data_IF_304225124057
#
_entry.id   IF_304225124057
#
_cell.length_a   1.000
_cell.length_b   1.000
_cell.length_c   1.000
_cell.angle_alpha   90.00
_cell.angle_beta   90.00
_cell.angle_gamma   90.00
#
_symmetry.space_group_name_H-M   'P 1'
#
loop_
_entity.id
_entity.type
_entity.pdbx_description
1 polymer ?
#
# COMPACT_ATOMS: atom_id res chain seq x y z
N UNK A 1 -4.29 7.75 19.11
CA UNK A 1 -3.55 8.80 19.40
C UNK A 1 -2.92 9.28 18.13
N UNK A 2 -2.70 8.02 17.05
CA UNK A 2 -1.97 8.89 15.99
C UNK A 2 -2.44 9.27 15.03
N UNK A 3 -3.93 8.82 14.61
CA UNK A 3 -4.83 9.16 13.66
C UNK A 3 -4.83 11.10 13.56
N UNK A 4 -5.03 12.14 14.33
CA UNK A 4 -4.88 13.54 14.47
C UNK A 4 -3.61 13.66 13.87
N UNK A 5 -2.26 12.85 13.81
CA UNK A 5 -1.02 13.29 13.57
C UNK A 5 -0.74 13.22 12.02
N UNK A 6 -1.61 12.25 11.56
CA UNK A 6 -1.94 11.38 9.93
C UNK A 6 -2.69 12.42 9.21
N UNK A 7 -3.82 13.01 9.92
CA UNK A 7 -4.75 14.26 9.21
C UNK A 7 -4.24 15.49 9.01
N UNK A 8 -3.10 15.57 10.52
CA UNK A 8 -2.80 16.78 9.67
C UNK A 8 -1.65 17.24 8.71
N UNK A 9 -0.63 15.81 8.64
CA UNK A 9 0.57 15.70 7.41
C UNK A 9 -0.14 15.67 6.42
N UNK A 10 -1.07 15.17 6.18
CA UNK A 10 -2.54 14.76 4.87
C UNK A 10 -2.72 16.44 4.54
N UNK A 11 -3.19 17.04 5.57
CA UNK A 11 -3.57 18.41 5.48
C UNK A 11 -2.61 19.21 4.94
N UNK A 12 -1.35 19.34 5.61
CA UNK A 12 -0.02 20.24 4.86
C UNK A 12 -0.18 19.73 3.57
N UNK A 13 0.61 18.20 3.12
CA UNK A 13 0.51 17.87 1.82
C UNK A 13 -0.71 18.18 0.66
N UNK A 14 -1.89 18.40 1.16
CA UNK A 14 -3.35 19.10 0.27
C UNK A 14 -2.53 20.54 -0.26
N UNK A 15 -2.15 21.27 1.33
CA UNK A 15 -1.77 22.59 1.13
C UNK A 15 -0.96 22.98 -0.35
N UNK A 16 0.63 21.87 -0.07
CA UNK A 16 1.45 21.65 -0.65
C UNK A 16 1.31 21.42 -2.21
N UNK A 17 -0.05 20.56 -2.24
CA UNK A 17 -0.35 20.25 -3.48
C UNK A 17 -2.17 20.09 -3.98
N UNK A 18 -2.35 20.86 -4.23
CA UNK A 18 -3.70 21.74 -4.06
C UNK A 18 -4.47 20.69 -5.38
N UNK A 19 -3.87 19.81 -6.35
CA UNK A 19 -4.46 19.42 -7.55
C UNK A 19 -4.43 18.19 -7.31
N UNK A 20 -4.36 17.52 -6.24
CA UNK A 20 -3.67 16.04 -5.48
C UNK A 20 -5.24 15.17 -5.18
N UNK A 21 -5.52 14.34 -6.10
CA UNK A 21 -6.67 13.61 -5.20
C UNK A 21 -6.39 13.18 -3.88
N UNK A 22 -7.52 12.71 -3.16
CA UNK A 22 -7.25 12.06 -1.93
C UNK A 22 -6.49 10.54 -1.86
N UNK A 23 -6.95 9.89 -2.36
CA UNK A 23 -5.86 9.01 -3.38
C UNK A 23 -4.28 8.85 -3.41
N UNK A 24 -3.94 10.19 -4.22
CA UNK A 24 -2.65 10.59 -4.75
C UNK A 24 -1.81 11.11 -3.05
N UNK A 25 -3.17 11.15 -2.13
CA UNK A 25 -1.86 11.69 -0.75
C UNK A 25 -1.91 10.45 0.33
N UNK A 26 -3.29 9.83 0.13
CA UNK A 26 -2.46 8.26 0.89
C UNK A 26 -1.68 7.80 0.02
N UNK A 27 -1.55 7.92 -1.07
CA UNK A 27 -0.38 6.69 -1.76
C UNK A 27 1.03 7.48 -1.57
N UNK A 28 1.15 8.89 -1.38
CA UNK A 28 2.56 9.41 -0.76
C UNK A 28 2.64 9.30 1.08
N UNK A 29 1.62 8.90 1.57
CA UNK A 29 1.88 8.47 3.11
C UNK A 29 2.13 6.89 2.78
N UNK A 30 1.99 6.40 2.59
CA UNK A 30 2.04 5.03 2.24
C UNK A 30 3.33 4.37 1.51
N UNK A 31 3.54 4.83 0.63
CA UNK A 31 4.83 4.30 -0.57
C UNK A 31 5.81 4.84 0.07
N UNK A 32 6.01 5.65 0.98
CA UNK A 32 7.42 5.91 1.40
C UNK A 32 7.49 5.02 2.81
N UNK A 33 7.01 4.55 3.29
CA UNK A 33 7.47 3.41 4.07
C UNK A 33 6.58 1.71 3.55
N UNK A 34 6.46 1.47 2.21
CA UNK A 34 6.15 0.25 1.83
C UNK A 34 7.36 -0.21 1.28
N UNK A 35 7.76 -1.63 1.24
CA UNK A 35 8.16 -2.22 0.87
C UNK A 35 7.27 -2.80 -0.45
N UNK A 36 7.53 -3.08 -1.79
CA UNK A 36 6.36 -4.54 -2.66
C UNK A 36 7.04 -5.41 -1.43
N UNK A 37 5.28 -6.06 -1.66
CA UNK A 37 5.71 -7.94 -0.66
C UNK A 37 6.30 -8.69 -1.47
N UNK A 38 7.37 -8.63 -1.44
CA UNK A 38 7.90 -9.92 -2.43
C UNK A 38 8.74 -10.47 -1.16
N UNK A 39 8.62 -10.99 -0.10
CA UNK A 39 9.18 -11.15 1.17
C UNK A 39 8.04 -11.46 2.03
N UNK A 40 7.83 -12.82 1.93
CA UNK A 40 6.94 -13.30 3.47
C UNK A 40 7.51 -13.91 4.01
N UNK A 41 8.99 -13.79 4.70
CA UNK A 41 9.40 -14.56 5.69
C UNK A 41 9.45 -14.12 6.71
N UNK A 42 9.76 -15.09 7.82
CA UNK A 42 9.40 -15.17 9.62
C UNK A 42 8.35 -15.72 9.69
N UNK A 43 7.84 -16.45 9.82
CA UNK A 43 8.34 -18.13 10.56
C UNK A 43 7.00 -18.91 9.97
N UNK A 44 7.91 -19.62 9.44
CA UNK A 44 7.94 -21.29 9.81
C UNK A 44 8.99 -21.94 8.55
N UNK A 45 9.91 -22.94 10.01
CA UNK A 45 10.68 -23.46 9.83
C UNK A 45 10.90 -24.66 8.52
N UNK A 46 11.14 -24.42 7.31
CA UNK A 46 11.86 -25.48 6.57
C UNK A 46 12.30 -24.91 4.91
N UNK A 47 13.70 -25.11 4.49
CA UNK A 47 14.73 -24.87 3.62
C UNK A 47 14.11 -24.57 2.05
N UNK A 48 14.03 -22.94 2.04
CA UNK A 48 13.79 -22.52 0.39
C UNK A 48 14.65 -22.17 -0.28
N UNK A 49 15.28 -23.51 -1.38
CA UNK A 49 16.37 -23.13 -2.21
C UNK A 49 15.67 -22.51 -3.59
N UNK A 50 16.04 -21.65 -4.05
CA UNK A 50 16.45 -21.15 -5.62
C UNK A 50 16.51 -19.89 -5.77
N UNK A 51 17.92 -19.77 -6.82
CA UNK A 51 18.49 -19.13 -6.94
C UNK A 51 18.00 -17.65 -8.15
N UNK A 52 19.09 -16.65 -7.63
CA UNK A 52 18.97 -15.28 -8.65
C UNK A 52 18.35 -14.92 -9.50
N UNK A 53 18.18 -13.32 -10.10
CA UNK A 53 18.34 -12.81 -11.28
C UNK A 53 16.75 -12.33 -11.82
N UNK A 54 16.53 -11.05 -12.12
CA UNK A 54 17.28 -9.71 -12.03
C UNK A 54 16.06 -8.74 -12.04
N UNK A 55 16.29 -7.61 -11.91
CA UNK A 55 15.53 -5.80 -11.69
C UNK A 55 14.14 -5.83 -11.33
N UNK A 56 13.41 -5.09 -10.25
CA UNK A 56 13.90 -3.49 -10.58
C UNK A 56 14.62 -2.98 -10.08
N UNK A 57 15.15 -1.42 -9.91
CA UNK A 57 16.06 -1.03 -8.91
C UNK A 57 15.19 0.14 -9.01
N UNK A 58 14.18 0.44 -7.94
CA UNK A 58 13.70 1.39 -7.00
C UNK A 58 13.22 1.28 -5.48
N UNK A 59 13.96 0.67 -4.92
CA UNK A 59 14.32 0.18 -3.62
C UNK A 59 14.42 1.76 -2.83
N UNK A 60 13.67 2.62 -3.29
CA UNK A 60 13.29 4.41 -2.69
C UNK A 60 12.95 3.44 -1.42
N UNK A 61 14.05 3.88 0.08
CA UNK A 61 14.20 3.15 0.79
C UNK A 61 12.90 3.61 1.83
N UNK A 62 11.86 2.31 2.18
CA UNK A 62 10.95 2.39 2.50
C UNK A 62 11.70 1.99 3.64
N UNK A 63 11.51 2.83 5.38
CA UNK A 63 12.38 2.69 6.56
C UNK A 63 11.43 1.80 7.27
N UNK A 64 11.88 0.69 7.37
CA UNK A 64 11.25 -0.39 8.30
C UNK A 64 12.20 -0.43 9.90
N UNK A 65 13.01 0.29 9.74
CA UNK A 65 14.09 0.39 10.95
C UNK A 65 13.46 1.67 11.89
N UNK A 66 13.35 1.07 12.84
CA UNK A 66 13.46 2.26 14.20
C UNK A 66 14.75 3.43 14.08
N UNK A 67 14.47 4.46 14.93
CA UNK A 67 15.99 5.26 15.00
C UNK A 67 17.26 4.43 15.18
N UNK A 68 17.49 3.33 16.17
CA UNK A 68 18.96 3.00 16.27
C UNK A 68 18.81 1.69 14.80
N UNK A 69 18.32 2.03 13.69
CA UNK A 69 18.41 0.91 12.46
C UNK A 69 18.03 -0.14 12.80
N UNK A 70 17.37 -0.78 14.04
CA UNK A 70 16.52 -1.85 13.65
C UNK A 70 15.17 -2.10 13.54
N UNK A 71 14.97 -3.42 13.43
CA UNK A 71 13.80 -3.28 12.34
C UNK A 71 12.55 -2.50 13.54
N UNK A 72 11.13 -2.48 13.12
CA UNK A 72 10.24 -1.81 14.28
C UNK A 72 9.76 -2.83 14.91
N UNK A 73 9.87 -2.82 16.15
CA UNK A 73 8.93 -4.11 17.24
C UNK A 73 7.55 -3.69 17.87
N UNK A 74 7.07 -4.37 18.83
CA UNK A 74 5.92 -4.33 19.17
C UNK A 74 6.26 -3.96 20.49
N UNK A 75 5.68 -3.44 21.56
CA UNK A 75 5.31 -3.58 22.95
C UNK A 75 5.80 -4.96 23.36
N UNK A 76 5.94 -5.62 22.97
CA UNK A 76 6.80 -7.05 23.66
C UNK A 76 7.87 -7.24 23.00
N UNK A 77 8.55 -6.07 22.33
CA UNK A 77 10.00 -6.18 21.50
C UNK A 77 9.97 -7.44 20.35
N UNK A 78 9.03 -7.66 20.12
CA UNK A 78 8.73 -8.86 18.69
C UNK A 78 8.89 -8.03 17.54
N UNK A 79 9.52 -8.14 16.40
CA UNK A 79 9.16 -8.06 15.31
C UNK A 79 8.34 -7.26 14.94
N UNK A 80 7.37 -6.20 14.30
CA UNK A 80 6.42 -5.86 14.29
C UNK A 80 6.13 -6.32 12.79
N UNK A 81 4.70 -7.14 12.37
CA UNK A 81 4.58 -6.86 10.76
C UNK A 81 4.15 -6.05 10.18
N UNK A 82 3.63 -6.16 9.29
CA UNK A 82 3.04 -5.46 7.88
C UNK A 82 1.24 -5.29 8.72
N UNK A 83 0.92 -6.41 9.11
CA UNK A 83 -0.60 -5.64 10.03
C UNK A 83 -0.74 -5.24 11.19
N UNK A 84 0.46 -4.92 11.68
CA UNK A 84 0.84 -3.86 13.19
C UNK A 84 1.02 -2.68 12.65
N UNK A 85 1.48 -2.48 12.10
CA UNK A 85 2.27 -1.20 11.14
C UNK A 85 1.60 -0.41 10.07
N UNK A 86 1.36 -1.52 9.02
CA UNK A 86 0.57 -1.15 7.79
C UNK A 86 2.30 -1.02 6.67
N UNK A 87 2.41 0.82 6.66
CA UNK A 87 3.11 0.96 5.85
C UNK A 87 3.98 1.80 6.37
N UNK A 88 4.61 1.33 8.14
CA UNK A 88 5.88 1.98 8.20
C UNK A 88 5.50 3.14 8.89
N UNK A 89 6.06 4.14 9.95
CA UNK A 89 6.07 5.65 10.50
C UNK A 89 6.59 6.54 9.36
N UNK A 90 5.54 7.69 9.41
CA UNK A 90 5.28 8.51 8.05
C UNK A 90 6.93 9.45 8.43
N UNK A 91 6.84 9.65 6.96
CA UNK A 91 8.03 10.83 6.86
C UNK A 91 7.58 11.93 6.09
N UNK A 92 6.70 12.88 6.80
CA UNK A 92 6.18 13.64 6.26
C UNK A 92 6.86 14.74 4.94
N UNK A 93 8.71 15.19 5.26
CA UNK A 93 9.98 15.52 4.33
C UNK A 93 9.41 14.64 2.76
N UNK A 94 9.57 13.11 3.03
CA UNK A 94 9.44 12.29 2.02
C UNK A 94 8.01 12.46 1.42
N UNK A 95 7.14 12.45 1.76
CA UNK A 95 5.84 11.98 1.57
C UNK A 95 5.59 13.55 1.02
N UNK A 96 6.52 14.74 0.63
CA UNK A 96 5.72 16.14 0.19
C UNK A 96 6.28 15.64 -1.39
N UNK A 97 7.30 14.91 -1.50
CA UNK A 97 7.86 14.52 -2.89
C UNK A 97 8.16 12.53 -3.31
N UNK A 98 6.94 12.12 -3.41
CA UNK A 98 6.71 10.96 -3.22
C UNK A 98 7.78 10.59 -4.58
N UNK A 99 7.36 10.97 -6.04
CA UNK A 99 7.88 10.26 -7.12
C UNK A 99 6.54 9.88 -7.61
N UNK A 100 6.30 8.84 -7.10
CA UNK A 100 5.22 7.73 -7.93
C UNK A 100 3.76 7.99 -7.09
N UNK A 101 2.76 8.29 -7.38
CA UNK A 101 1.51 8.10 -6.91
C UNK A 101 0.37 6.55 -7.19
N UNK A 102 -0.22 6.30 -6.27
CA UNK A 102 -0.97 5.19 -7.31
C UNK A 102 -2.69 6.26 -7.03
N UNK A 103 -2.85 5.86 -8.26
CA UNK A 103 -4.42 6.98 -8.00
C UNK A 103 -4.90 5.98 -8.40
N UNK A 104 -6.24 5.85 -7.89
CA UNK A 104 -7.83 5.19 -8.17
C UNK A 104 -8.86 6.07 -7.81
N UNK A 105 -9.44 6.00 -8.46
CA UNK A 105 -11.07 6.58 -8.85
C UNK A 105 -11.91 5.91 -8.01
N UNK A 106 -13.02 6.63 -7.39
CA UNK A 106 -14.15 6.28 -6.82
C UNK A 106 -14.90 5.15 -7.59
N UNK A 107 -14.94 5.24 -8.92
CA UNK A 107 -15.24 4.25 -9.84
C UNK A 107 -14.59 2.45 -9.31
N UNK A 108 -13.49 2.76 -9.05
CA UNK A 108 -12.44 1.56 -8.84
C UNK A 108 -12.63 0.61 -7.64
N UNK A 109 -13.00 1.96 -6.45
CA UNK A 109 -13.67 1.51 -5.26
C UNK A 109 -14.92 0.41 -5.55
N UNK A 110 -16.10 1.59 -6.67
CA UNK A 110 -17.18 0.39 -6.34
C UNK A 110 -17.41 -1.05 -7.35
N UNK A 111 -16.05 -0.86 -8.41
CA UNK A 111 -16.03 -1.96 -8.96
C UNK A 111 -15.56 -3.00 -7.91
N UNK A 112 -14.45 -2.83 -6.95
CA UNK A 112 -14.04 -3.42 -5.79
C UNK A 112 -15.13 -4.00 -4.47
N UNK A 113 -16.24 -3.28 -4.47
CA UNK A 113 -17.46 -3.96 -3.76
C UNK A 113 -18.19 -4.39 -4.40
N UNK A 114 -18.24 -4.30 -5.31
CA UNK A 114 -19.03 -5.23 -6.90
C UNK A 114 -18.93 -6.80 -6.48
N UNK A 115 -17.93 -6.89 -5.77
CA UNK A 115 -17.77 -8.64 -5.71
C UNK A 115 -18.21 -9.39 -4.40
N UNK A 116 -18.63 -8.56 -3.49
CA UNK A 116 -19.01 -8.64 -2.29
C UNK A 116 -20.65 -8.79 -2.43
N UNK A 117 -21.05 -7.63 -2.84
CA UNK A 117 -22.66 -7.55 -3.06
C UNK A 117 -23.61 -6.90 -4.09
N UNK A 118 -24.20 -7.59 -5.46
CA UNK A 118 -24.32 -7.43 -6.18
C UNK A 118 -25.40 -5.74 -6.56
N UNK A 119 -26.29 -5.92 -5.10
CA UNK A 119 -26.58 -4.78 -5.02
C UNK A 119 -25.62 -3.89 -3.98
N UNK A 120 -25.31 -3.23 -4.41
CA UNK A 120 -24.45 -1.51 -4.26
C UNK A 120 -25.28 -1.03 -3.07
N UNK A 121 -24.17 -0.49 -2.09
CA UNK A 121 -24.88 0.60 -1.38
C UNK A 121 -25.39 2.02 -1.97
N UNK A 122 -25.47 2.21 -3.30
CA UNK A 122 -25.11 3.17 -4.17
C UNK A 122 -26.54 2.59 -5.14
N UNK A 123 -27.69 3.12 -5.49
CA UNK A 123 -28.70 2.88 -6.18
C UNK A 123 -28.21 3.18 -7.50
N UNK A 124 -27.17 3.94 -7.93
CA UNK A 124 -26.85 4.50 -8.92
C UNK A 124 -26.46 3.73 -9.56
N UNK A 125 -25.39 2.67 -9.55
CA UNK A 125 -23.89 2.35 -9.86
C UNK A 125 -23.95 0.88 -10.49
N UNK A 126 -24.32 0.37 -11.55
CA UNK A 126 -24.32 -1.06 -11.94
C UNK A 126 -23.27 -1.89 -12.00
N UNK A 127 -22.75 -3.19 -11.19
CA UNK A 127 -21.70 -3.61 -11.77
C UNK A 127 -22.19 -4.17 -12.92
N UNK A 128 -20.51 -4.57 -13.61
CA UNK A 128 -20.33 -4.84 -14.84
C UNK A 128 -20.47 -6.16 -14.61
N UNK A 129 -21.10 -7.37 -15.93
CA UNK A 129 -21.02 -8.44 -15.57
C UNK A 129 -19.83 -9.64 -15.01
N UNK A 130 -18.38 -8.40 -15.65
CA UNK A 130 -16.73 -8.89 -15.76
C UNK A 130 -16.22 -7.73 -14.69
N UNK A 131 -16.03 -8.60 -13.35
CA UNK A 131 -15.61 -7.98 -12.27
C UNK A 131 -14.26 -7.76 -12.31
N UNK A 132 -13.29 -7.04 -12.05
CA UNK A 132 -11.94 -7.31 -11.98
C UNK A 132 -11.71 -7.66 -10.56
N UNK A 133 -10.46 -8.44 -10.84
CA UNK A 133 -10.48 -8.83 -9.30
C UNK A 133 -10.19 -7.72 -8.11
N UNK A 134 -10.76 -8.14 -6.70
CA UNK A 134 -10.01 -7.39 -5.83
C UNK A 134 -8.89 -7.24 -5.35
N UNK A 135 -8.37 -8.06 -5.46
CA UNK A 135 -6.79 -8.20 -5.48
C UNK A 135 -6.04 -7.11 -6.69
N UNK A 136 -6.69 -6.83 -7.83
CA UNK A 136 -6.42 -5.80 -8.30
C UNK A 136 -6.75 -4.16 -8.29
N UNK A 137 -7.28 -4.35 -7.60
CA UNK A 137 -7.71 -2.33 -7.18
C UNK A 137 -6.02 -1.52 -7.08
N UNK A 138 -5.73 -0.60 -7.66
CA UNK A 138 -4.55 0.28 -7.46
C UNK A 138 -4.61 0.97 -6.09
N UNK A 139 -4.22 0.20 -4.90
CA UNK A 139 -3.71 0.85 -3.97
C UNK A 139 -2.23 0.46 -3.56
N UNK A 140 -1.80 1.11 -2.73
CA UNK A 140 -0.17 1.32 -2.17
C UNK A 140 -0.03 0.36 -1.38
N UNK A 141 -0.78 -0.80 -1.61
CA UNK A 141 -0.33 -1.87 -0.64
C UNK A 141 -0.52 -3.57 -1.88
N UNK A 142 -0.41 -4.59 -0.98
CA UNK A 142 -0.83 -5.60 -1.76
C UNK A 142 -1.25 -7.03 -0.50
N UNK A 143 -2.00 -7.67 -0.40
CA UNK A 143 -2.26 -8.84 0.71
C UNK A 143 -2.95 -9.86 -0.58
N UNK A 144 -2.50 -10.92 -0.49
CA UNK A 144 -3.23 -12.03 -1.30
C UNK A 144 -3.28 -13.33 -0.14
N UNK A 145 -4.26 -13.63 0.43
CA UNK A 145 -5.11 -14.51 1.85
C UNK A 145 -4.65 -16.32 1.18
N UNK A 146 -3.76 -16.73 2.10
CA UNK A 146 -3.39 -18.10 1.63
C UNK A 146 -3.48 -18.77 -0.13
N UNK A 147 -1.80 -18.09 -0.41
CA UNK A 147 -1.39 -18.13 -1.55
C UNK A 147 -1.40 -19.50 -1.99
N UNK A 148 -1.71 -20.51 -2.80
CA UNK A 148 -1.26 -21.84 -3.11
C UNK A 148 -1.10 -21.62 -4.81
N UNK A 149 0.01 -21.63 -4.95
CA UNK A 149 0.51 -21.20 -6.36
C UNK A 149 1.09 -20.23 -6.88
N UNK A 150 0.84 -19.10 -8.10
CA UNK A 150 1.46 -17.69 -8.77
C UNK A 150 -0.07 -17.00 -8.84
N UNK A 151 0.00 -16.00 -8.40
CA UNK A 151 -0.96 -14.90 -8.54
C UNK A 151 -0.41 -13.69 -9.56
N UNK A 152 -0.78 -12.76 -10.47
CA UNK A 152 -0.30 -11.89 -11.02
C UNK A 152 -1.30 -10.57 -10.61
N UNK A 153 -0.61 -9.56 -9.95
CA UNK A 153 -1.57 -8.25 -9.74
C UNK A 153 -0.72 -7.24 -10.47
N UNK A 154 -1.67 -6.49 -11.30
CA UNK A 154 -1.50 -5.34 -11.89
C UNK A 154 -1.73 -4.05 -11.11
N UNK A 155 -1.02 -3.02 -11.37
CA UNK A 155 -1.20 -1.76 -10.58
C UNK A 155 -0.19 -1.03 -10.98
N UNK A 156 -1.05 0.69 -11.46
CA UNK A 156 -0.76 1.84 -12.27
C UNK A 156 -0.05 2.92 -11.34
N UNK A 157 1.25 3.59 -11.79
CA UNK A 157 2.00 4.27 -11.05
C UNK A 157 1.84 5.68 -11.94
N UNK A 158 1.15 6.97 -11.40
CA UNK A 158 1.45 8.11 -11.45
C UNK A 158 2.58 8.82 -10.92
N UNK A 159 3.56 9.25 -12.23
CA UNK A 159 4.69 10.14 -11.88
C UNK A 159 4.03 11.61 -11.41
N UNK A 160 4.68 12.55 -10.50
CA UNK A 160 3.94 13.71 -9.97
C UNK A 160 4.80 14.61 -9.34
N UNK A 161 5.83 14.39 -10.27
CA UNK A 161 7.49 15.27 -10.02
C UNK A 161 7.03 16.14 -11.57
#
# INVERSE_FOLDING_TARGET
>A
MSCPHVVVVAAILKDIHPDWFSEAIRSALTTIGVLLILHCLVSDTSPCVIPFCLLILFAYLAKLNNNMGTPITDSDKKIANPFQFGASHIQPSKTADPGLVYNASYDDYLLFLCRNNNNLLVPSFKCPNVIPSPSNLNYPSLVICKLKGSTTVTRTVTNVQ
#
